data_IF_016407416588
#
_entry.id   IF_016407416588
#
_cell.length_a   1.000
_cell.length_b   1.000
_cell.length_c   1.000
_cell.angle_alpha   90.00
_cell.angle_beta   90.00
_cell.angle_gamma   90.00
#
_symmetry.space_group_name_H-M   'P 1'
#
loop_
_entity.id
_entity.type
_entity.pdbx_description
1 polymer ?
#
# COMPACT_ATOMS: atom_id res chain seq x y z
N UNK A 1 -47.25 8.23 -7.65
CA UNK A 1 -47.58 6.86 -7.64
C UNK A 1 -46.22 5.78 -7.90
N UNK A 2 -46.81 5.11 -6.61
CA UNK A 2 -45.21 3.96 -6.47
C UNK A 2 -45.22 3.48 -7.58
N UNK A 3 -43.66 3.33 -7.89
CA UNK A 3 -43.40 1.84 -8.98
C UNK A 3 -43.60 0.73 -8.02
N UNK A 4 -43.63 -0.68 -8.58
CA UNK A 4 -43.49 -1.80 -8.04
C UNK A 4 -42.45 -2.39 -9.07
N UNK A 5 -41.29 -2.63 -8.48
CA UNK A 5 -39.98 -2.97 -9.14
C UNK A 5 -40.47 -5.21 -9.35
N UNK A 6 -40.82 -5.63 -10.18
CA UNK A 6 -40.94 -6.74 -10.48
C UNK A 6 -39.45 -7.22 -10.52
N UNK A 7 -39.00 -8.39 -10.53
CA UNK A 7 -37.24 -8.78 -10.21
C UNK A 7 -38.03 -10.09 -11.63
N UNK A 8 -37.29 -9.99 -12.28
CA UNK A 8 -37.50 -10.94 -13.46
C UNK A 8 -36.39 -11.27 -13.54
N UNK A 9 -35.97 -13.21 -13.45
CA UNK A 9 -34.87 -13.58 -13.82
C UNK A 9 -34.52 -13.65 -15.26
N UNK A 10 -33.12 -13.16 -15.00
CA UNK A 10 -32.76 -12.59 -16.94
C UNK A 10 -31.95 -13.83 -16.94
N UNK A 11 -31.86 -15.01 -17.90
CA UNK A 11 -31.28 -16.47 -17.92
C UNK A 11 -29.72 -15.88 -18.64
N UNK A 12 -29.54 -14.92 -18.82
CA UNK A 12 -28.15 -14.91 -19.87
C UNK A 12 -27.96 -13.69 -19.48
N UNK A 13 -26.81 -13.13 -18.76
CA UNK A 13 -26.46 -11.86 -18.64
C UNK A 13 -25.14 -11.29 -19.21
N UNK A 14 -25.41 -10.66 -20.39
CA UNK A 14 -24.00 -9.79 -21.26
C UNK A 14 -23.71 -8.89 -19.60
N UNK A 15 -22.71 -8.86 -19.62
CA UNK A 15 -22.08 -8.12 -18.56
C UNK A 15 -20.39 -7.32 -19.25
N UNK A 16 -20.52 -6.02 -18.93
CA UNK A 16 -19.41 -5.48 -19.58
C UNK A 16 -19.23 -4.06 -18.75
N UNK A 17 -17.54 -4.57 -18.08
CA UNK A 17 -17.16 -3.11 -16.56
C UNK A 17 -17.30 -2.00 -17.96
N UNK A 18 -16.75 -2.20 -19.15
CA UNK A 18 -17.09 -0.40 -19.62
C UNK A 18 -18.15 0.11 -19.48
N UNK A 19 -19.25 -0.64 -19.98
CA UNK A 19 -20.29 0.47 -19.89
C UNK A 19 -21.07 0.38 -18.52
N UNK A 20 -20.63 -0.48 -17.44
CA UNK A 20 -21.01 -0.25 -15.69
C UNK A 20 -20.34 1.06 -15.27
N UNK A 21 -19.37 1.45 -15.97
CA UNK A 21 -18.31 2.55 -14.85
C UNK A 21 -18.90 3.85 -15.84
N UNK A 22 -19.45 4.81 -15.03
CA UNK A 22 -19.85 6.14 -16.01
C UNK A 22 -18.13 6.91 -16.33
N UNK A 23 -18.37 7.26 -17.40
CA UNK A 23 -17.18 8.47 -17.83
C UNK A 23 -16.42 9.81 -17.01
N UNK A 24 -16.70 10.02 -16.03
CA UNK A 24 -17.16 10.80 -15.21
C UNK A 24 -16.42 10.09 -13.35
N UNK A 25 -16.18 9.05 -13.66
CA UNK A 25 -15.94 8.42 -12.50
C UNK A 25 -14.72 8.95 -12.55
N UNK A 26 -13.78 9.08 -11.47
CA UNK A 26 -12.90 8.98 -10.92
C UNK A 26 -11.41 8.33 -11.50
N UNK A 27 -11.66 7.37 -11.21
CA UNK A 27 -10.36 6.19 -11.19
C UNK A 27 -10.88 5.94 -13.05
N UNK A 28 -11.42 6.31 -13.82
CA UNK A 28 -11.76 5.76 -15.25
C UNK A 28 -10.72 6.85 -16.03
N UNK A 29 -10.92 8.43 -15.65
CA UNK A 29 -10.10 9.33 -15.80
C UNK A 29 -8.78 9.07 -14.88
N UNK A 30 -8.86 8.80 -14.34
CA UNK A 30 -6.97 8.15 -13.93
C UNK A 30 -6.19 7.13 -15.06
N UNK A 31 -7.38 6.19 -15.05
CA UNK A 31 -6.91 5.36 -15.99
C UNK A 31 -6.30 5.95 -17.18
N UNK A 32 -6.95 6.81 -17.62
CA UNK A 32 -6.69 6.91 -19.45
C UNK A 32 -6.04 8.48 -18.83
N UNK A 33 -5.73 9.49 -17.77
CA UNK A 33 -4.44 10.66 -17.72
C UNK A 33 -3.25 10.11 -17.16
N UNK A 34 -3.21 8.59 -16.57
CA UNK A 34 -1.64 9.01 -16.20
C UNK A 34 -0.67 7.79 -17.80
N UNK A 35 -0.20 7.94 -18.04
CA UNK A 35 0.77 7.15 -18.50
C UNK A 35 1.72 6.01 -17.19
N UNK A 36 1.29 4.70 -17.91
CA UNK A 36 1.52 3.80 -16.84
C UNK A 36 2.59 2.84 -17.25
N UNK A 37 3.15 2.70 -18.95
CA UNK A 37 3.94 1.69 -19.78
C UNK A 37 5.28 1.80 -18.66
N UNK A 38 5.51 3.43 -18.73
CA UNK A 38 6.98 3.47 -18.41
C UNK A 38 7.76 2.94 -16.85
N UNK A 39 6.46 2.50 -16.15
CA UNK A 39 6.98 1.67 -15.14
C UNK A 39 7.62 0.35 -16.09
N UNK A 40 7.35 -0.63 -16.57
CA UNK A 40 7.66 -2.16 -16.96
C UNK A 40 9.32 -1.65 -17.38
N UNK A 41 9.59 -0.54 -17.50
CA UNK A 41 11.27 -0.23 -17.97
C UNK A 41 11.86 0.07 -16.62
N UNK A 42 11.00 0.69 -15.56
CA UNK A 42 11.68 0.86 -14.56
C UNK A 42 12.00 0.10 -13.75
N UNK A 43 10.74 -0.95 -13.46
CA UNK A 43 10.87 -2.20 -12.86
C UNK A 43 11.49 -3.51 -13.04
N UNK A 44 12.15 -3.71 -13.98
CA UNK A 44 12.28 -4.91 -15.13
C UNK A 44 13.47 -5.28 -14.62
N UNK A 45 14.77 -4.51 -13.75
CA UNK A 45 15.55 -5.09 -13.18
C UNK A 45 15.34 -6.01 -11.61
N UNK A 46 14.49 -5.47 -11.26
CA UNK A 46 13.44 -5.91 -10.13
C UNK A 46 12.66 -7.32 -9.97
N UNK A 47 12.48 -7.82 -11.76
CA UNK A 47 11.80 -9.14 -11.78
C UNK A 47 12.81 -10.16 -12.43
N UNK A 48 12.37 -11.46 -11.88
CA UNK A 48 12.90 -12.08 -12.54
C UNK A 48 12.67 -12.54 -14.13
N UNK A 49 13.40 -12.90 -15.35
CA UNK A 49 13.06 -13.18 -16.36
C UNK A 49 12.50 -14.88 -16.42
N UNK A 50 12.85 -15.25 -15.22
CA UNK A 50 12.16 -17.21 -15.20
C UNK A 50 11.27 -16.90 -13.97
N UNK A 51 10.66 -18.09 -13.83
CA UNK A 51 10.24 -18.48 -12.42
C UNK A 51 8.37 -18.27 -12.59
N UNK A 52 7.50 -18.66 -11.89
CA UNK A 52 6.46 -17.83 -11.93
C UNK A 52 5.89 -16.57 -11.27
N UNK A 53 5.19 -16.24 -12.90
CA UNK A 53 5.14 -14.70 -12.51
C UNK A 53 4.75 -13.53 -11.58
N UNK A 54 5.18 -13.05 -10.99
CA UNK A 54 4.94 -12.15 -10.10
C UNK A 54 4.28 -11.32 -10.30
N UNK A 55 3.45 -9.94 -9.18
CA UNK A 55 2.62 -9.34 -9.41
C UNK A 55 2.71 -8.34 -10.44
N UNK A 56 2.20 -7.80 -11.64
CA UNK A 56 2.57 -6.83 -12.40
C UNK A 56 2.68 -5.54 -11.65
N UNK A 57 3.66 -4.66 -12.06
CA UNK A 57 3.94 -3.62 -11.12
C UNK A 57 3.00 -2.53 -12.03
N UNK A 58 2.45 -2.61 -12.69
CA UNK A 58 1.29 -1.49 -13.00
C UNK A 58 0.53 -1.51 -11.75
N UNK A 59 -0.19 -2.76 -11.76
CA UNK A 59 -0.87 -3.23 -11.09
C UNK A 59 -0.99 -2.76 -9.82
N UNK A 60 0.43 -3.11 -8.98
CA UNK A 60 0.65 -3.01 -8.03
C UNK A 60 0.82 -1.28 -7.75
N UNK A 61 1.11 -0.61 -8.93
CA UNK A 61 1.22 0.67 -8.13
C UNK A 61 -0.54 1.52 -8.41
N UNK A 62 -1.19 0.85 -8.72
CA UNK A 62 -2.29 1.71 -9.10
C UNK A 62 -2.86 1.14 -8.09
N UNK A 63 -2.93 -0.18 -6.94
CA UNK A 63 -3.16 -0.67 -6.27
C UNK A 63 -2.69 0.47 -4.65
N UNK A 64 -1.84 0.70 -4.93
CA UNK A 64 -0.87 1.66 -3.43
C UNK A 64 -1.71 2.93 -3.60
N UNK A 65 -2.02 3.60 -5.29
CA UNK A 65 -2.59 4.65 -5.16
C UNK A 65 -3.76 4.69 -4.60
N UNK A 66 -4.42 3.98 -5.20
CA UNK A 66 -6.19 3.46 -4.49
C UNK A 66 -6.13 3.37 -2.89
N UNK A 67 -5.56 2.65 -2.79
CA UNK A 67 -5.12 2.63 -1.14
C UNK A 67 -4.76 4.20 -0.80
N UNK A 68 -4.11 4.93 -1.32
CA UNK A 68 -3.74 6.28 -0.85
C UNK A 68 -5.06 7.07 -1.31
N UNK A 69 -5.89 7.42 -2.16
CA UNK A 69 -7.14 8.34 -2.35
C UNK A 69 -7.77 7.89 -1.69
N UNK A 70 -8.45 6.64 -1.40
CA UNK A 70 -9.61 6.06 -0.22
C UNK A 70 -9.04 5.88 0.96
N UNK A 71 -8.19 6.31 1.84
CA UNK A 71 -7.15 6.56 2.96
C UNK A 71 -7.29 5.29 3.52
N UNK A 72 -6.73 4.11 3.17
CA UNK A 72 -6.76 2.24 3.34
C UNK A 72 -5.46 2.27 3.78
N UNK A 73 -5.22 2.34 5.05
CA UNK A 73 -4.37 1.93 5.76
C UNK A 73 -3.66 -0.01 5.36
N UNK A 74 -4.05 -0.30 5.81
CA UNK A 74 -4.72 -2.20 5.28
C UNK A 74 -4.52 -2.68 4.02
N UNK A 75 -3.74 -3.18 3.71
CA UNK A 75 -2.85 -3.86 2.45
C UNK A 75 -4.38 -5.18 2.93
N UNK A 76 -4.93 -5.81 3.60
CA UNK A 76 -6.13 -6.78 3.65
C UNK A 76 -7.82 -6.10 3.39
N UNK A 77 -7.87 -5.00 3.72
CA UNK A 77 -8.60 -4.15 3.67
C UNK A 77 -8.83 -3.35 2.13
N UNK A 78 -7.57 -3.12 1.59
CA UNK A 78 -7.40 -2.93 0.43
C UNK A 78 -7.94 -3.69 -0.80
N UNK A 79 -7.70 -5.02 -0.67
CA UNK A 79 -7.85 -6.11 -1.60
C UNK A 79 -9.50 -5.98 -1.13
N UNK A 80 -10.04 -6.41 -0.06
CA UNK A 80 -11.64 -6.41 -0.09
C UNK A 80 -12.07 -5.49 -0.69
N UNK A 81 -11.82 -3.99 -0.15
CA UNK A 81 -12.45 -2.49 -1.17
C UNK A 81 -12.44 -3.05 -2.25
N UNK A 82 -11.39 -3.17 -3.43
CA UNK A 82 -10.96 -3.25 -4.58
C UNK A 82 -12.22 -4.55 -4.87
N UNK A 83 -12.20 -5.20 -4.23
CA UNK A 83 -12.90 -6.52 -4.83
C UNK A 83 -14.41 -6.28 -5.13
N UNK A 84 -14.89 -5.34 -4.02
CA UNK A 84 -16.14 -5.21 -3.74
C UNK A 84 -16.52 -3.92 -4.79
N UNK A 85 -15.52 -3.23 -5.65
CA UNK A 85 -15.88 -1.60 -6.52
C UNK A 85 -15.53 -2.03 -8.21
N UNK A 86 -16.66 -1.86 -8.55
CA UNK A 86 -16.36 -1.93 -10.12
C UNK A 86 -15.78 -1.08 -10.50
N UNK A 87 -15.46 0.30 -10.18
CA UNK A 87 -14.81 1.06 -10.86
C UNK A 87 -13.39 1.10 -10.57
N UNK A 88 -12.83 0.66 -9.52
CA UNK A 88 -11.48 0.12 -9.14
C UNK A 88 -11.39 -1.28 -9.61
N UNK A 89 -11.79 -2.18 -9.98
CA UNK A 89 -11.77 -3.70 -10.92
C UNK A 89 -11.58 -2.85 -12.36
N UNK A 90 -12.29 -2.08 -12.79
CA UNK A 90 -11.84 -1.28 -14.40
C UNK A 90 -10.94 -0.53 -14.03
N UNK A 91 -10.06 0.42 -13.40
CA UNK A 91 -9.18 1.11 -13.49
C UNK A 91 -7.74 -0.18 -12.94
N UNK A 92 -8.01 -1.16 -12.38
CA UNK A 92 -6.84 -2.45 -11.78
C UNK A 92 -6.72 -3.16 -13.47
N UNK A 93 -7.63 -3.18 -14.37
CA UNK A 93 -7.71 -4.14 -15.55
C UNK A 93 -7.98 -5.39 -15.41
N UNK A 94 -8.84 -6.19 -13.70
CA UNK A 94 -9.24 -6.88 -13.74
C UNK A 94 -10.85 -7.07 -13.94
N UNK A 95 -11.06 -8.58 -14.09
CA UNK A 95 -12.76 -8.82 -14.71
C UNK A 95 -12.87 -9.33 -13.47
N UNK A 96 -14.78 -9.41 -13.42
CA UNK A 96 -15.50 -9.10 -12.08
C UNK A 96 -15.65 -10.81 -11.67
N UNK A 97 -15.03 -11.88 -12.58
CA UNK A 97 -14.64 -12.91 -12.03
C UNK A 97 -13.61 -13.13 -12.36
N UNK A 98 -12.20 -12.60 -11.67
CA UNK A 98 -11.14 -12.70 -11.64
C UNK A 98 -10.35 -12.99 -10.27
N UNK A 99 -9.51 -13.50 -9.78
CA UNK A 99 -9.33 -13.07 -8.36
C UNK A 99 -8.13 -12.45 -8.20
N UNK A 100 -8.61 -11.14 -6.73
CA UNK A 100 -7.46 -10.16 -7.09
C UNK A 100 -6.15 -10.97 -6.95
N UNK A 101 -5.16 -10.25 -6.28
CA UNK A 101 -3.59 -11.07 -5.68
C UNK A 101 -3.89 -10.60 -4.37
N UNK A 102 -3.66 -11.59 -3.72
CA UNK A 102 -3.92 -11.89 -2.13
C UNK A 102 -2.91 -11.00 -1.38
N UNK A 103 -2.98 -10.59 -0.59
CA UNK A 103 -2.56 -9.38 0.37
C UNK A 103 -1.27 -9.24 1.12
N UNK A 104 -0.91 -10.31 0.89
CA UNK A 104 0.41 -10.55 1.44
C UNK A 104 1.64 -10.57 0.52
N UNK A 105 1.38 -10.99 -1.12
CA UNK A 105 1.50 -10.67 -2.02
C UNK A 105 2.39 -9.17 -2.72
N UNK A 106 1.42 -8.62 -2.29
CA UNK A 106 1.21 -7.06 -2.24
C UNK A 106 2.18 -6.08 -1.12
N UNK A 107 1.92 -7.02 0.46
CA UNK A 107 2.92 -6.71 0.95
C UNK A 107 4.70 -6.59 0.56
N UNK A 108 4.80 -7.74 0.42
CA UNK A 108 6.20 -8.52 -0.61
C UNK A 108 6.54 -7.69 -1.26
N UNK A 109 5.25 -7.32 -2.23
CA UNK A 109 6.02 -6.56 -3.78
C UNK A 109 6.01 -5.35 -3.06
N UNK A 110 5.73 -4.39 -2.49
CA UNK A 110 6.23 -3.09 -1.66
C UNK A 110 7.24 -2.83 -1.08
N UNK A 111 7.68 -3.99 -0.18
CA UNK A 111 9.12 -4.14 0.33
C UNK A 111 10.10 -4.42 -1.40
N UNK A 112 10.20 -4.76 -1.80
CA UNK A 112 10.99 -5.12 -3.12
C UNK A 112 11.07 -3.97 -3.65
N UNK A 113 10.15 -2.62 -4.04
CA UNK A 113 10.61 -1.47 -5.13
C UNK A 113 11.00 -0.61 -3.81
N UNK A 114 12.19 0.14 -4.12
CA UNK A 114 13.16 0.83 -3.59
C UNK A 114 12.37 2.13 -3.69
N UNK A 115 12.49 3.29 -2.56
CA UNK A 115 11.85 4.53 -2.95
C UNK A 115 11.98 5.60 -3.73
N UNK A 116 13.58 5.64 -4.68
CA UNK A 116 13.75 5.77 -5.93
C UNK A 116 12.87 5.70 -7.12
N UNK A 117 12.16 4.66 -7.24
CA UNK A 117 11.02 3.91 -8.08
C UNK A 117 9.65 4.94 -7.58
N UNK A 118 9.20 5.36 -6.40
CA UNK A 118 9.09 5.73 -6.31
C UNK A 118 8.50 7.12 -6.25
N UNK A 119 9.42 7.87 -6.45
CA UNK A 119 10.55 9.20 -6.62
C UNK A 119 9.94 9.90 -8.34
N UNK A 120 10.87 8.46 -9.27
CA UNK A 120 11.07 8.78 -10.59
C UNK A 120 9.07 8.67 -11.04
N UNK A 121 8.27 7.96 -10.15
CA UNK A 121 6.92 7.62 -10.40
C UNK A 121 6.19 9.34 -10.75
N UNK A 122 6.77 10.06 -8.89
CA UNK A 122 5.81 11.01 -8.93
C UNK A 122 6.45 12.19 -9.68
N UNK A 123 7.92 12.23 -9.93
CA UNK A 123 8.21 13.06 -10.88
C UNK A 123 7.76 13.13 -12.60
N UNK A 124 7.82 11.90 -12.83
CA UNK A 124 6.99 11.46 -14.23
C UNK A 124 5.62 12.12 -14.30
N UNK A 125 4.86 11.72 -13.34
CA UNK A 125 3.26 12.44 -13.08
C UNK A 125 2.95 13.94 -13.04
N UNK A 126 4.01 14.56 -12.17
CA UNK A 126 4.49 15.77 -12.09
C UNK A 126 4.74 16.57 -13.14
N UNK A 127 5.70 16.10 -13.85
CA UNK A 127 6.34 17.15 -15.36
C UNK A 127 4.75 16.51 -16.24
N UNK A 128 3.99 15.42 -16.41
CA UNK A 128 2.55 15.53 -17.05
C UNK A 128 2.36 16.54 -16.99
N UNK A 129 1.74 16.62 -14.98
CA UNK A 129 0.93 18.46 -14.67
C UNK A 129 1.79 19.63 -15.37
N UNK A 130 3.07 19.57 -15.37
CA UNK A 130 3.98 20.91 -15.25
C UNK A 130 3.33 20.99 -17.37
N UNK A 131 3.28 19.99 -18.16
CA UNK A 131 3.02 20.16 -19.58
C UNK A 131 1.51 20.30 -19.81
N UNK A 132 0.83 19.88 -18.86
CA UNK A 132 -0.75 20.70 -19.23
C UNK A 132 -0.87 21.59 -18.77
N UNK A 133 0.16 22.78 -18.05
CA UNK A 133 -0.01 23.76 -16.83
C UNK A 133 -0.70 24.05 -16.65
N UNK A 134 -0.78 22.83 -15.76
CA UNK A 134 -1.32 22.49 -14.27
C UNK A 134 -0.73 23.33 -13.07
N UNK A 135 0.75 23.45 -13.32
CA UNK A 135 1.59 24.24 -12.32
C UNK A 135 2.16 25.15 -13.01
N UNK A 136 2.30 26.64 -12.57
CA UNK A 136 2.44 27.85 -13.05
C UNK A 136 4.00 28.14 -12.47
N UNK A 137 4.41 27.92 -11.11
CA UNK A 137 5.61 27.81 -10.56
C UNK A 137 5.71 28.94 -9.72
N UNK A 138 4.58 30.22 -9.76
CA UNK A 138 5.09 31.40 -9.24
C UNK A 138 4.83 31.43 -7.97
N UNK A 139 4.03 30.96 -7.55
CA UNK A 139 3.45 30.88 -5.77
C UNK A 139 3.46 29.66 -4.96
N UNK A 140 4.38 29.12 -3.74
CA UNK A 140 4.86 28.33 -3.16
C UNK A 140 3.78 28.49 -1.89
N UNK A 141 3.00 27.84 -1.44
CA UNK A 141 2.47 27.65 -0.26
C UNK A 141 2.79 26.36 0.74
N UNK A 142 3.35 26.50 1.91
CA UNK A 142 4.10 25.65 2.83
C UNK A 142 3.18 25.95 3.72
N UNK A 143 2.12 24.94 3.90
CA UNK A 143 1.30 24.67 5.42
C UNK A 143 2.21 24.23 6.55
N UNK A 144 2.51 24.53 7.57
CA UNK A 144 3.01 23.92 8.60
C UNK A 144 2.67 23.82 10.01
N UNK A 145 2.50 22.72 10.83
CA UNK A 145 1.95 22.70 12.15
C UNK A 145 3.18 23.30 13.03
N UNK A 146 3.19 24.01 14.12
CA UNK A 146 4.10 24.73 15.13
C UNK A 146 4.19 23.38 16.02
N UNK A 147 5.48 22.60 15.86
CA UNK A 147 5.73 21.89 16.95
C UNK A 147 6.79 22.09 17.83
N UNK A 148 6.56 22.27 19.01
CA UNK A 148 7.48 22.87 20.43
C UNK A 148 8.59 21.97 19.87
N UNK A 149 9.89 22.48 19.97
CA UNK A 149 11.12 21.53 19.99
C UNK A 149 12.08 21.76 21.30
N UNK A 150 12.63 21.13 21.30
CA UNK A 150 13.78 21.20 22.47
C UNK A 150 15.05 21.37 21.91
N UNK A 151 15.14 22.90 21.29
CA UNK A 151 15.86 23.52 20.92
C UNK A 151 16.44 24.73 21.09
N UNK A 152 17.89 24.87 21.25
CA UNK A 152 17.88 26.58 21.81
C UNK A 152 18.07 27.51 21.14
N UNK A 153 17.10 28.62 21.56
CA UNK A 153 17.58 29.85 20.57
C UNK A 153 18.65 30.61 20.54
N UNK A 154 19.62 30.13 21.28
CA UNK A 154 21.13 30.72 21.12
C UNK A 154 21.83 30.26 19.40
N UNK A 155 21.12 28.81 19.36
CA UNK A 155 22.13 28.18 17.73
C UNK A 155 20.98 28.26 16.72
N UNK A 156 19.79 29.10 16.64
CA UNK A 156 19.37 29.14 15.08
C UNK A 156 19.95 29.51 14.20
N UNK A 157 20.13 28.92 12.95
CA UNK A 157 21.21 29.09 11.84
C UNK A 157 19.70 29.56 10.86
N UNK A 158 19.94 30.92 10.02
CA UNK A 158 18.99 30.98 9.03
C UNK A 158 19.07 29.95 7.71
N UNK A 159 18.22 28.97 7.55
CA UNK A 159 18.07 28.35 6.73
C UNK A 159 18.47 28.83 5.31
N UNK A 160 19.23 28.96 4.95
CA UNK A 160 19.48 29.56 3.07
C UNK A 160 18.63 28.60 2.23
N UNK A 161 17.79 28.88 1.17
CA UNK A 161 17.79 28.61 0.37
C UNK A 161 18.41 27.66 -0.40
N UNK A 162 18.20 26.20 -0.98
CA UNK A 162 19.06 25.84 -1.58
C UNK A 162 18.78 25.97 -3.00
N UNK A 163 19.74 26.95 -3.29
CA UNK A 163 19.57 27.35 -4.79
C UNK A 163 18.44 26.44 -6.03
N UNK A 164 18.18 27.14 -7.11
CA UNK A 164 17.22 26.72 -8.07
C UNK A 164 16.99 25.53 -7.75
N UNK A 165 16.31 24.19 -7.09
CA UNK A 165 16.93 22.60 -7.18
C UNK A 165 15.03 23.27 -7.88
N UNK A 166 14.92 22.64 -8.81
CA UNK A 166 13.72 22.32 -9.88
C UNK A 166 13.54 20.53 -9.47
N UNK A 167 12.63 19.83 -10.04
CA UNK A 167 12.80 18.46 -9.97
C UNK A 167 14.34 18.35 -10.88
N UNK A 168 14.82 17.72 -10.09
CA UNK A 168 16.22 16.85 -10.35
C UNK A 168 15.83 16.43 -11.74
N UNK A 169 15.73 16.39 -13.04
CA UNK A 169 15.93 15.25 -14.02
C UNK A 169 17.66 15.31 -14.04
N UNK A 170 17.71 13.67 -13.57
CA UNK A 170 18.63 12.81 -13.55
C UNK A 170 19.94 13.64 -14.36
N UNK A 171 21.15 14.37 -14.62
CA UNK A 171 22.39 14.27 -14.60
C UNK A 171 23.17 13.92 -13.27
N UNK A 172 23.98 12.60 -13.86
CA UNK A 172 24.98 12.31 -13.46
C UNK A 172 26.50 13.53 -12.62
N UNK A 173 26.22 14.06 -11.88
CA UNK A 173 27.49 14.73 -11.46
C UNK A 173 27.23 14.36 -9.85
N UNK A 174 28.54 13.94 -9.17
CA UNK A 174 28.97 13.51 -8.25
C UNK A 174 28.92 14.78 -6.80
N UNK A 175 27.59 14.87 -5.73
CA UNK A 175 28.04 15.94 -4.42
C UNK A 175 29.47 15.92 -4.42
N UNK A 176 29.67 17.27 -3.76
CA UNK A 176 31.11 17.59 -2.87
C UNK A 176 30.55 17.12 -1.45
N UNK A 177 31.41 16.74 -0.80
CA UNK A 177 31.46 16.31 0.80
C UNK A 177 30.77 17.06 1.68
N UNK A 178 29.70 16.43 2.61
CA UNK A 178 28.92 17.56 4.01
C UNK A 178 29.75 17.60 4.53
N UNK A 179 29.74 19.18 5.22
CA UNK A 179 30.54 19.08 6.16
C UNK A 179 29.79 18.38 7.25
N UNK A 180 31.61 17.72 7.91
CA UNK A 180 31.59 16.76 9.03
C UNK A 180 31.17 17.77 10.54
N UNK A 181 29.65 17.64 10.74
CA UNK A 181 28.91 17.82 11.61
C UNK A 181 28.91 16.84 13.12
N UNK A 182 29.76 17.29 13.92
CA UNK A 182 30.08 16.24 15.15
C UNK A 182 29.06 15.68 15.53
N UNK A 183 28.84 14.48 15.80
CA UNK A 183 27.49 13.64 16.75
C UNK A 183 27.97 13.96 17.60
N UNK A 184 27.02 14.80 18.15
CA UNK A 184 26.37 14.77 20.01
C UNK A 184 25.20 13.37 19.71
N UNK A 185 26.28 12.49 20.39
CA UNK A 185 25.49 11.33 21.04
C UNK A 185 24.34 12.38 22.01
N UNK A 186 22.91 11.71 21.82
CA UNK A 186 22.18 11.72 22.91
C UNK A 186 22.08 11.06 23.68
N UNK A 187 22.71 11.26 24.90
CA UNK A 187 22.71 10.35 26.44
C UNK A 187 20.83 9.29 26.32
N UNK A 188 20.57 8.40 26.67
CA UNK A 188 20.07 7.61 26.53
C UNK A 188 18.85 7.90 27.83
N UNK A 189 17.46 8.05 27.92
CA UNK A 189 16.72 8.25 28.77
C UNK A 189 16.99 7.53 30.06
N UNK A 190 17.51 8.40 31.19
CA UNK A 190 17.86 7.87 32.52
C UNK A 190 16.63 8.18 33.37
N UNK A 191 15.99 6.79 33.77
CA UNK A 191 14.44 6.48 34.59
C UNK A 191 14.76 7.49 35.76
N UNK A 192 14.21 9.09 35.78
CA UNK A 192 13.39 8.49 37.05
C UNK A 192 13.26 8.08 37.97
N UNK A 193 13.49 7.74 39.25
CA UNK A 193 12.91 6.79 40.16
C UNK A 193 12.49 8.27 41.02
N UNK A 194 11.40 8.44 41.03
CA UNK A 194 10.49 9.51 42.07
C UNK A 194 9.39 8.72 42.94
N UNK A 195 9.80 8.83 44.22
CA UNK A 195 9.05 8.06 45.49
C UNK A 195 7.54 8.69 45.64
N UNK A 196 6.66 7.45 46.14
CA UNK A 196 5.38 7.46 45.94
C UNK A 196 4.98 8.27 47.27
N UNK A 197 3.45 8.58 46.81
CA UNK A 197 2.76 9.29 47.53
C UNK A 197 2.28 8.99 49.16
N UNK A 198 2.61 9.86 50.08
CA UNK A 198 1.87 9.96 51.24
C UNK A 198 0.07 9.35 51.65
N UNK A 199 -0.39 7.89 51.84
CA UNK A 199 -1.68 8.00 52.10
C UNK A 199 -2.26 8.16 53.70
N UNK A 200 -3.18 9.05 53.47
CA UNK A 200 -3.85 8.72 54.78
C UNK A 200 -5.45 7.81 55.01
N UNK A 201 -5.56 7.60 55.67
CA UNK A 201 -6.91 6.98 56.55
C UNK A 201 -7.52 5.77 55.84
N UNK A 202 -7.83 4.61 56.72
CA UNK A 202 -8.91 3.61 56.78
C UNK A 202 -10.41 4.45 56.99
N UNK A 203 -11.34 3.73 56.69
CA UNK A 203 -11.84 2.03 56.90
C UNK A 203 -13.51 2.47 56.04
N UNK A 204 -14.47 1.43 56.26
CA UNK A 204 -14.41 -0.07 56.19
C UNK A 204 -15.22 -0.32 55.55
N UNK A 205 -15.02 -1.74 54.98
CA UNK A 205 -15.79 -2.96 54.28
C UNK A 205 -17.09 -2.93 53.92
N UNK A 206 -18.22 -3.74 53.29
CA UNK A 206 -17.84 -5.38 53.29
C UNK A 206 -18.03 -6.15 51.32
N UNK A 207 -17.60 -7.22 51.65
CA UNK A 207 -17.51 -8.55 50.38
C UNK A 207 -18.42 -8.58 49.69
N UNK A 208 -17.75 -8.79 48.52
CA UNK A 208 -18.28 -10.20 48.32
C UNK A 208 -17.72 -11.13 46.90
N UNK A 209 -17.83 -12.74 47.52
CA UNK A 209 -16.81 -13.08 46.50
C UNK A 209 -16.89 -13.52 44.89
N UNK A 210 -16.11 -13.86 44.28
CA UNK A 210 -16.20 -14.62 42.99
C UNK A 210 -14.85 -15.93 42.96
N UNK A 211 -15.05 -17.25 42.55
CA UNK A 211 -15.21 -18.14 42.85
C UNK A 211 -13.94 -18.64 42.08
N UNK A 212 -12.51 -19.31 42.60
CA UNK A 212 -11.57 -20.28 42.02
C UNK A 212 -12.14 -21.56 40.88
N UNK A 213 -11.59 -21.44 39.60
CA UNK A 213 -11.33 -23.17 39.08
C UNK A 213 -9.80 -22.69 38.39
N UNK A 214 -9.34 -24.12 37.95
CA UNK A 214 -8.09 -24.34 38.05
C UNK A 214 -7.61 -24.48 36.81
N UNK A 215 -6.05 -24.29 36.63
CA UNK A 215 -5.19 -24.60 35.92
C UNK A 215 -5.13 -26.41 35.17
N UNK A 216 -5.54 -26.08 33.84
CA UNK A 216 -4.76 -27.27 33.13
C UNK A 216 -4.19 -27.01 31.91
N UNK A 217 -2.94 -27.71 31.45
CA UNK A 217 -2.31 -28.55 31.67
C UNK A 217 -2.37 -28.94 29.93
N UNK A 218 -0.65 -28.97 29.78
CA UNK A 218 -0.53 -28.84 28.67
C UNK A 218 -0.93 -30.64 28.39
N UNK A 219 -1.76 -30.63 27.33
CA UNK A 219 -1.48 -31.72 25.92
C UNK A 219 -0.95 -31.84 24.85
N UNK A 220 0.43 -32.02 24.72
CA UNK A 220 0.24 -32.18 23.04
C UNK A 220 -0.96 -33.09 21.80
N UNK A 221 -1.43 -32.49 21.12
CA UNK A 221 -1.94 -33.23 20.01
C UNK A 221 -1.71 -33.08 18.48
N UNK A 222 -1.00 -34.35 17.88
CA UNK A 222 -0.93 -34.98 17.15
C UNK A 222 -1.19 -34.68 15.67
N UNK A 223 -0.11 -34.13 14.69
CA UNK A 223 -0.23 -34.16 13.51
C UNK A 223 -1.00 -35.35 12.60
N UNK A 224 -2.21 -35.42 12.51
CA UNK A 224 -2.73 -36.04 11.49
C UNK A 224 -2.23 -35.79 9.94
N UNK A 225 -1.57 -36.45 9.38
CA UNK A 225 -1.21 -36.77 7.96
C UNK A 225 -2.30 -37.04 7.13
N UNK A 226 -3.28 -36.33 6.44
CA UNK A 226 -4.04 -36.98 5.48
C UNK A 226 -3.42 -37.84 4.18
N UNK A 227 -4.62 -38.82 3.87
CA UNK A 227 -3.61 -39.73 2.94
C UNK A 227 -3.42 -39.48 1.63
N UNK A 228 -3.08 -39.89 0.73
CA UNK A 228 -2.85 -39.35 -0.82
C UNK A 228 -3.86 -39.45 -2.06
N UNK A 229 -4.52 -39.20 -2.50
CA UNK A 229 -5.36 -39.39 -3.38
C UNK A 229 -4.95 -40.08 -4.96
N UNK A 230 -5.54 -40.88 -5.14
CA UNK A 230 -5.01 -41.96 -6.43
C UNK A 230 -5.13 -41.30 -7.92
N UNK A 231 -3.79 -40.56 -8.22
CA UNK A 231 -3.95 -39.98 -9.90
C UNK A 231 -4.11 -41.44 -10.64
N UNK A 232 -5.32 -41.35 -11.08
CA UNK A 232 -5.73 -41.77 -12.42
C UNK A 232 -5.19 -41.72 -14.00
N UNK A 233 -4.51 -42.73 -13.87
CA UNK A 233 -3.28 -43.05 -15.71
C UNK A 233 -4.62 -42.63 -16.49
N UNK A 234 -4.08 -41.41 -17.24
CA UNK A 234 -4.20 -41.36 -18.72
C UNK A 234 -3.89 -42.15 -19.54
N UNK A 235 -4.73 -42.71 -20.69
CA UNK A 235 -3.88 -43.51 -22.02
C UNK A 235 -3.41 -42.52 -22.57
N UNK A 236 -2.30 -42.92 -23.31
CA UNK A 236 -1.72 -42.70 -24.39
C UNK A 236 -2.25 -42.51 -25.90
N UNK A 237 -2.07 -41.25 -26.37
CA UNK A 237 -3.09 -41.18 -27.86
C UNK A 237 -2.43 -41.44 -28.92
N UNK A 238 -1.76 -42.40 -29.98
CA UNK A 238 -0.59 -42.35 -31.05
C UNK A 238 -0.71 -41.21 -31.83
N UNK A 239 0.57 -41.19 -32.38
CA UNK A 239 1.28 -40.31 -33.29
C UNK A 239 0.58 -40.43 -34.69
N UNK A 240 0.39 -38.93 -35.26
CA UNK A 240 0.19 -38.95 -36.77
C UNK A 240 0.85 -39.46 -37.48
N UNK A 241 0.87 -39.87 -38.78
CA UNK A 241 1.40 -40.35 -40.03
C UNK A 241 1.57 -38.72 -41.34
N UNK A 242 2.55 -38.02 -41.53
CA UNK A 242 2.13 -37.23 -42.31
C UNK A 242 2.10 -37.71 -43.82
N UNK A 243 1.42 -37.40 -44.51
CA UNK A 243 1.58 -37.47 -46.02
C UNK A 243 2.15 -35.49 -46.45
#
# INVERSE_FOLDING_TARGET
>A
MQGKKLLLDKEVTRFRLSERVPPHNLYRQLAELVDWEFLYDETRALYSHTGQPSLDPVVFFKLVLVGRLDNLVSDRRLVEHCALRLDILFFLGYKVDEELPWHSTMSRTRQLFPAAVFERLFDHVFAQCVARGLVAGERQAVDSAPVKANAALESVVEKQPAGPTGPRLATDEPSPPAPTGSVVTAPAPTSCATSPPTRPGSSPTPACRAPSTPRRGCSATRRTTAPPTPTRASPSSPAKPRP
#
